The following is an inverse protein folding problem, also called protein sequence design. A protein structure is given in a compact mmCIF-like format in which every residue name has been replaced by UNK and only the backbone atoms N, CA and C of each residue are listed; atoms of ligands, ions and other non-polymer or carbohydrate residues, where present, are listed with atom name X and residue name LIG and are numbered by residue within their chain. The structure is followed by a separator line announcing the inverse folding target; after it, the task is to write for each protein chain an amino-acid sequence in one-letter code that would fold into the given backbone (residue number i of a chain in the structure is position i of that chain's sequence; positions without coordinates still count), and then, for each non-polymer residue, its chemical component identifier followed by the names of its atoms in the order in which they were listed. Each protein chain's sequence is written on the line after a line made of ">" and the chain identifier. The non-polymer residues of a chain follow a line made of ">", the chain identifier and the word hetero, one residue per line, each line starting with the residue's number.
data_IF_092431210428
#
_entry.id   IF_092431210428
#
_cell.length_a   1.000
_cell.length_b   1.000
_cell.length_c   1.000
_cell.angle_alpha   90.00
_cell.angle_beta   90.00
_cell.angle_gamma   90.00
#
_symmetry.space_group_name_H-M   'P 1'
#
loop_
_entity.id
_entity.type
_entity.pdbx_description
1 polymer ?
#
# COMPACT_ATOMS: atom_id res chain seq x y z
N UNK A 1 24.96 70.77 -3.08
CA UNK A 1 23.91 69.88 -2.12
C UNK A 1 23.67 68.90 -2.91
N UNK A 2 23.64 67.56 -2.62
CA UNK A 2 23.14 66.46 -3.21
C UNK A 2 22.43 65.83 -2.14
N UNK A 3 21.16 65.80 -2.13
CA UNK A 3 20.33 65.15 -1.60
C UNK A 3 19.99 63.51 -1.65
N UNK A 4 20.77 63.22 -0.86
CA UNK A 4 20.70 61.37 -0.41
C UNK A 4 18.91 61.02 -0.25
N UNK A 5 18.20 60.50 -1.15
CA UNK A 5 16.82 59.73 -0.89
C UNK A 5 17.07 58.23 0.05
N UNK A 6 16.84 58.08 0.94
CA UNK A 6 17.20 56.87 1.62
C UNK A 6 15.78 56.10 1.60
N UNK A 7 15.58 55.22 0.92
CA UNK A 7 14.27 54.37 0.48
C UNK A 7 14.68 53.45 1.87
N UNK A 8 13.60 53.29 2.81
CA UNK A 8 13.83 52.46 3.65
C UNK A 8 12.64 51.26 3.23
N UNK A 9 13.50 50.04 3.29
CA UNK A 9 12.33 48.72 2.39
C UNK A 9 12.01 47.97 3.93
N UNK A 10 10.05 48.35 3.95
CA UNK A 10 9.76 47.52 5.17
C UNK A 10 9.93 45.86 4.36
N UNK A 11 10.46 44.95 5.18
CA UNK A 11 9.79 43.71 4.71
C UNK A 11 8.97 43.63 5.86
N UNK A 12 7.94 43.13 5.00
CA UNK A 12 6.98 42.43 5.40
C UNK A 12 7.27 40.91 5.92
N UNK A 13 7.34 40.05 6.95
CA UNK A 13 7.68 38.72 7.21
C UNK A 13 6.38 38.56 7.30
N UNK A 14 5.38 37.93 6.26
CA UNK A 14 4.71 36.77 6.17
C UNK A 14 5.11 36.05 7.53
N UNK A 15 4.80 35.73 8.71
CA UNK A 15 4.82 34.76 9.26
C UNK A 15 3.44 33.81 9.20
N UNK A 16 4.34 32.63 8.12
CA UNK A 16 3.56 31.34 7.80
C UNK A 16 3.08 30.99 9.65
N UNK A 17 2.27 31.06 10.19
CA UNK A 17 1.82 31.04 11.51
C UNK A 17 1.69 28.77 11.52
N UNK A 18 2.49 28.17 12.06
CA UNK A 18 2.82 26.94 12.33
C UNK A 18 1.12 26.84 12.84
N UNK A 19 -0.07 25.77 12.36
CA UNK A 19 -0.93 25.56 13.07
C UNK A 19 -0.62 24.69 14.11
N UNK A 20 -0.42 24.86 15.09
CA UNK A 20 -0.42 23.84 16.33
C UNK A 20 -1.10 22.65 16.12
N UNK A 21 -1.16 21.48 16.39
CA UNK A 21 -1.65 20.06 16.12
C UNK A 21 -3.06 20.45 17.53
N UNK A 22 -3.83 21.17 17.24
CA UNK A 22 -5.03 20.72 18.49
C UNK A 22 -5.73 19.77 19.16
N UNK A 23 -5.36 19.41 20.34
CA UNK A 23 -6.07 18.10 20.55
C UNK A 23 -7.46 18.33 20.99
N UNK A 24 -8.98 17.37 20.31
CA UNK A 24 -9.28 17.45 20.82
C UNK A 24 -10.25 16.00 20.21
N UNK A 25 -11.34 15.80 20.84
CA UNK A 25 -12.60 14.63 20.64
C UNK A 25 -12.63 13.99 19.39
N UNK A 26 -12.02 12.81 19.21
CA UNK A 26 -12.27 12.10 18.14
C UNK A 26 -13.68 11.75 17.85
N UNK A 27 -14.06 12.05 16.58
CA UNK A 27 -15.07 11.79 15.41
C UNK A 27 -14.19 10.73 14.86
N UNK A 28 -15.15 9.83 13.88
CA UNK A 28 -15.00 8.89 13.25
C UNK A 28 -16.10 7.89 12.51
N UNK A 29 -16.23 8.13 11.09
CA UNK A 29 -16.86 7.28 10.35
C UNK A 29 -16.18 6.75 9.55
N UNK A 30 -17.51 6.12 8.63
CA UNK A 30 -16.65 4.45 7.81
C UNK A 30 -17.41 4.38 6.43
N UNK A 31 -17.25 3.84 5.61
CA UNK A 31 -18.17 3.72 4.45
C UNK A 31 -17.60 2.87 3.03
N UNK A 32 -17.96 2.09 2.24
CA UNK A 32 -17.49 1.47 0.89
C UNK A 32 -18.16 1.46 0.04
N UNK A 33 -17.22 1.42 -1.25
CA UNK A 33 -18.02 1.47 -2.48
C UNK A 33 -17.94 0.18 -3.18
N UNK A 34 -18.83 -0.77 -3.84
CA UNK A 34 -18.31 -1.54 -4.70
C UNK A 34 -17.70 -1.16 -6.09
N UNK A 35 -16.71 -0.99 -6.68
CA UNK A 35 -16.12 -0.37 -7.63
C UNK A 35 -15.99 -1.89 -8.94
N UNK A 36 -16.46 -3.17 -8.79
CA UNK A 36 -16.17 -4.16 -9.81
C UNK A 36 -16.98 -3.66 -10.78
N UNK A 37 -16.03 -4.16 -11.76
CA UNK A 37 -16.74 -3.98 -13.31
C UNK A 37 -17.69 -4.91 -13.48
N UNK A 38 -19.29 -5.12 -14.14
CA UNK A 38 -19.98 -5.86 -14.73
C UNK A 38 -19.07 -6.84 -15.42
N UNK A 39 -20.20 -7.76 -15.65
CA UNK A 39 -19.78 -8.95 -15.93
C UNK A 39 -19.45 -8.94 -17.78
N UNK A 40 -20.09 -7.91 -18.18
CA UNK A 40 -20.52 -7.80 -19.98
C UNK A 40 -19.53 -6.79 -20.33
N UNK A 41 -18.69 -5.81 -19.20
CA UNK A 41 -17.61 -5.07 -19.50
C UNK A 41 -16.16 -5.65 -19.17
N UNK A 42 -16.03 -7.19 -18.79
CA UNK A 42 -14.68 -7.59 -18.68
C UNK A 42 -14.23 -7.63 -20.14
N UNK A 43 -12.77 -7.83 -20.12
CA UNK A 43 -11.96 -8.54 -21.46
C UNK A 43 -12.45 -9.57 -21.65
N UNK A 44 -12.77 -9.96 -23.15
CA UNK A 44 -13.22 -11.27 -23.67
C UNK A 44 -12.35 -12.49 -23.54
N UNK A 45 -10.76 -11.83 -22.79
CA UNK A 45 -9.47 -12.93 -21.83
C UNK A 45 -10.19 -12.92 -21.05
N UNK A 46 -10.83 -12.11 -20.19
CA UNK A 46 -11.26 -12.37 -18.38
C UNK A 46 -11.92 -13.68 -18.36
N UNK A 47 -11.92 -14.66 -17.62
CA UNK A 47 -12.71 -15.33 -17.01
C UNK A 47 -13.55 -15.40 -15.66
N UNK A 48 -14.40 -13.93 -15.64
CA UNK A 48 -15.06 -13.79 -14.66
C UNK A 48 -14.73 -12.74 -13.48
N UNK A 49 -15.31 -13.10 -12.71
CA UNK A 49 -15.07 -12.23 -11.03
C UNK A 49 -15.15 -13.09 -10.36
N UNK A 50 -14.09 -13.57 -9.85
CA UNK A 50 -13.66 -14.27 -8.73
C UNK A 50 -14.49 -13.90 -6.87
N UNK A 51 -14.09 -12.31 -6.77
CA UNK A 51 -14.94 -11.81 -5.73
C UNK A 51 -15.13 -10.29 -5.96
N UNK A 52 -15.58 -9.32 -5.39
CA UNK A 52 -15.40 -8.45 -5.54
C UNK A 52 -14.40 -7.24 -4.82
N UNK A 53 -14.40 -5.94 -5.96
CA UNK A 53 -13.09 -4.92 -5.24
C UNK A 53 -14.20 -3.80 -5.03
N UNK A 54 -13.36 -3.00 -4.31
CA UNK A 54 -14.12 -2.08 -3.27
C UNK A 54 -13.28 -0.56 -3.60
N UNK A 55 -13.59 0.75 -3.83
CA UNK A 55 -13.31 1.53 -2.42
C UNK A 55 -13.59 1.68 -1.51
N UNK A 56 -12.97 1.46 -0.30
CA UNK A 56 -12.82 1.78 1.08
C UNK A 56 -12.88 3.03 1.79
N UNK A 57 -12.98 3.72 2.57
CA UNK A 57 -12.90 4.97 3.32
C UNK A 57 -13.48 5.21 5.08
N UNK A 58 -12.47 5.43 5.33
CA UNK A 58 -12.75 5.81 6.94
C UNK A 58 -12.55 7.34 7.28
N UNK A 59 -13.24 8.17 7.69
CA UNK A 59 -12.65 9.70 8.13
C UNK A 59 -12.58 9.57 9.10
N UNK A 60 -11.73 10.64 9.08
CA UNK A 60 -11.96 10.51 11.04
C UNK A 60 -11.27 12.77 11.19
N UNK A 61 -12.01 12.68 12.55
CA UNK A 61 -11.15 14.36 12.58
C UNK A 61 -11.43 14.51 14.14
N UNK A 62 -11.10 15.53 14.61
CA UNK A 62 -10.76 16.32 16.45
C UNK A 62 -11.45 17.70 16.51
N UNK A 63 -12.03 17.94 15.02
CA UNK A 63 -12.73 19.33 15.66
C UNK A 63 -12.01 20.46 14.62
N UNK A 64 -10.73 20.18 14.81
CA UNK A 64 -9.95 21.27 14.27
C UNK A 64 -9.31 20.74 12.94
N UNK A 65 -9.19 19.15 13.08
CA UNK A 65 -8.50 18.66 11.69
C UNK A 65 -9.49 17.46 11.09
N UNK A 66 -9.42 17.27 9.93
CA UNK A 66 -10.04 16.50 9.53
C UNK A 66 -9.15 15.24 8.28
N UNK A 67 -8.61 14.05 8.57
CA UNK A 67 -8.32 13.52 7.60
C UNK A 67 -8.97 11.84 7.23
N UNK A 68 -8.64 11.15 6.62
CA UNK A 68 -8.91 10.29 5.63
C UNK A 68 -8.36 9.43 5.62
N UNK A 69 -8.22 7.74 5.73
CA UNK A 69 -8.19 6.76 4.76
C UNK A 69 -8.10 6.06 3.56
N UNK A 70 -7.84 6.02 2.88
CA UNK A 70 -8.96 5.44 1.29
C UNK A 70 -8.34 4.30 0.54
N UNK A 71 -8.68 2.97 0.47
CA UNK A 71 -8.27 2.29 -0.20
C UNK A 71 -8.98 1.57 -1.03
N UNK A 72 -8.02 1.06 -2.15
CA UNK A 72 -8.46 0.61 -3.63
C UNK A 72 -8.16 -1.01 -3.61
N UNK A 73 -9.14 -2.25 -3.77
CA UNK A 73 -8.75 -3.29 -4.44
C UNK A 73 -7.81 -3.13 -5.87
N UNK A 74 -6.98 -2.51 -6.11
CA UNK A 74 -6.38 -2.19 -7.71
C UNK A 74 -5.23 -2.43 -7.30
N UNK A 75 -4.29 -2.68 -8.44
CA UNK A 75 -2.54 -3.02 -8.88
C UNK A 75 -2.39 -1.35 -8.87
N UNK A 76 -2.43 -0.85 -9.63
CA UNK A 76 -2.22 0.81 -10.30
C UNK A 76 -2.67 1.63 -9.30
N UNK A 77 -1.64 2.61 -9.11
CA UNK A 77 -2.43 3.68 -8.37
C UNK A 77 -2.73 4.69 -9.93
N UNK A 78 -3.24 5.67 -9.54
CA UNK A 78 -3.99 6.65 -10.64
C UNK A 78 -4.29 8.24 -10.01
N UNK A 79 -2.69 8.95 -9.96
CA UNK A 79 -3.14 10.24 -9.60
C UNK A 79 -3.91 11.08 -10.45
N UNK A 80 -4.93 11.33 -11.58
CA UNK A 80 -6.31 11.42 -11.95
C UNK A 80 -7.11 11.69 -11.09
N UNK A 81 -7.35 10.05 -10.74
CA UNK A 81 -8.31 9.34 -9.69
C UNK A 81 -8.47 9.94 -8.20
N UNK A 82 -6.76 10.41 -7.45
CA UNK A 82 -6.43 11.07 -6.18
C UNK A 82 -6.81 12.78 -6.14
N UNK A 83 -6.49 13.40 -7.70
CA UNK A 83 -6.70 14.98 -7.77
C UNK A 83 -7.99 14.53 -8.21
N UNK A 84 -9.02 14.16 -8.76
CA UNK A 84 -10.65 14.63 -8.98
C UNK A 84 -11.47 14.08 -7.47
N UNK A 85 -10.67 13.29 -6.96
CA UNK A 85 -11.62 12.98 -5.54
C UNK A 85 -10.99 14.06 -4.36
N UNK A 86 -9.81 14.60 -4.20
CA UNK A 86 -9.33 15.37 -3.54
C UNK A 86 -10.04 16.84 -3.69
N UNK A 87 -10.04 17.55 -4.96
CA UNK A 87 -10.50 18.36 -5.04
C UNK A 87 -12.45 18.54 -4.62
N UNK A 88 -12.90 17.64 -4.97
CA UNK A 88 -14.55 17.64 -3.94
C UNK A 88 -14.22 17.09 -2.90
N UNK A 89 -13.90 16.21 -2.25
CA UNK A 89 -13.27 16.42 -0.81
C UNK A 89 -12.94 17.22 -0.06
N UNK A 90 -11.89 18.71 -0.17
CA UNK A 90 -11.83 19.56 0.11
C UNK A 90 -12.92 20.52 -0.08
N UNK A 91 -13.83 20.94 -1.27
CA UNK A 91 -14.56 21.44 -1.71
C UNK A 91 -16.05 21.80 -0.18
N UNK A 92 -16.09 20.13 -0.84
CA UNK A 92 -17.58 19.81 -0.34
C UNK A 92 -17.76 19.23 1.09
N UNK A 93 -16.55 18.68 1.39
CA UNK A 93 -16.44 18.00 3.16
C UNK A 93 -15.49 18.15 3.98
N UNK A 94 -14.64 19.73 3.53
CA UNK A 94 -13.81 20.34 4.48
C UNK A 94 -12.61 19.46 4.66
N UNK A 95 -12.34 18.37 4.20
CA UNK A 95 -10.76 17.57 4.02
C UNK A 95 -10.02 17.78 2.98
N UNK A 96 -8.95 19.31 3.66
CA UNK A 96 -7.58 19.24 2.76
C UNK A 96 -7.04 18.00 1.98
N UNK A 97 -6.68 18.06 0.96
CA UNK A 97 -6.30 17.19 -0.56
C UNK A 97 -4.41 16.19 0.23
N UNK A 98 -4.12 17.42 1.34
CA UNK A 98 -2.46 16.55 2.37
C UNK A 98 -3.10 15.68 3.21
N UNK A 99 -4.76 15.67 3.45
CA UNK A 99 -5.18 14.76 4.72
C UNK A 99 -5.56 14.01 3.77
N UNK A 100 -5.30 13.32 2.98
CA UNK A 100 -6.24 11.62 2.53
C UNK A 100 -5.15 11.14 2.49
N UNK A 101 -4.63 10.09 2.89
CA UNK A 101 -3.91 8.56 2.16
C UNK A 101 -4.76 8.22 1.81
N UNK A 102 -4.49 7.70 0.76
CA UNK A 102 -4.73 6.50 0.07
C UNK A 102 -3.78 5.76 -0.75
N UNK A 103 -4.16 4.39 -0.69
CA UNK A 103 -3.43 3.45 -0.57
C UNK A 103 -3.79 2.30 -1.59
N UNK A 104 -3.20 1.23 -1.91
CA UNK A 104 -3.75 0.45 -3.36
C UNK A 104 -3.50 -1.06 -2.72
N UNK A 105 -4.04 -2.00 -2.94
CA UNK A 105 -4.06 -3.15 -1.87
C UNK A 105 -3.10 -4.11 -2.96
N UNK A 106 -2.20 -3.66 -4.20
CA UNK A 106 -1.86 -4.46 -5.07
C UNK A 106 -1.84 -5.20 -5.62
N UNK A 107 -3.72 -5.64 -5.37
CA UNK A 107 -3.59 -7.27 -6.13
C UNK A 107 -3.44 -6.88 -7.37
N UNK A 108 -2.93 -8.22 -8.13
CA UNK A 108 -2.33 -8.59 -9.59
C UNK A 108 -3.62 -8.80 -10.40
N UNK A 109 -5.34 -8.59 -10.26
CA UNK A 109 -6.16 -9.23 -10.59
C UNK A 109 -7.10 -8.15 -9.99
N UNK A 110 -7.02 -6.92 -9.49
CA UNK A 110 -7.79 -5.42 -9.75
C UNK A 110 -8.76 -5.42 -11.32
N UNK A 111 -9.72 -5.31 -11.35
CA UNK A 111 -10.18 -4.15 -12.46
C UNK A 111 -10.80 -3.52 -11.70
N UNK A 112 -12.04 -2.20 -11.98
CA UNK A 112 -12.44 -1.33 -11.76
C UNK A 112 -13.92 -0.96 -12.90
N UNK A 113 -14.62 -0.72 -12.74
CA UNK A 113 -15.51 0.83 -12.97
C UNK A 113 -14.62 1.16 -13.81
N UNK A 114 -15.60 1.96 -15.16
CA UNK A 114 -15.01 3.08 -16.07
C UNK A 114 -14.59 4.16 -14.81
N UNK A 115 -13.63 5.05 -15.66
CA UNK A 115 -12.77 5.95 -14.56
C UNK A 115 -13.75 6.91 -14.37
N UNK A 116 -15.03 7.16 -14.84
CA UNK A 116 -15.51 8.18 -14.23
C UNK A 116 -16.67 7.90 -13.23
N UNK A 117 -16.96 6.81 -13.51
CA UNK A 117 -17.42 6.05 -12.41
C UNK A 117 -17.13 5.47 -10.97
N UNK A 118 -15.68 5.21 -11.30
CA UNK A 118 -14.91 4.89 -10.20
C UNK A 118 -13.92 6.05 -9.27
N UNK A 119 -14.48 7.74 -9.93
CA UNK A 119 -14.63 8.52 -9.38
C UNK A 119 -15.64 9.02 -8.48
N UNK A 120 -16.34 8.70 -8.84
CA UNK A 120 -18.11 9.17 -8.25
C UNK A 120 -18.29 8.03 -7.25
N UNK A 121 -17.78 6.99 -7.28
CA UNK A 121 -18.06 6.00 -5.95
C UNK A 121 -16.62 5.78 -5.15
N UNK A 122 -15.72 6.25 -5.60
CA UNK A 122 -14.70 6.30 -4.37
C UNK A 122 -15.32 8.04 -3.72
N UNK A 123 -15.69 8.61 -4.99
CA UNK A 123 -16.12 10.14 -3.64
C UNK A 123 -17.18 9.87 -2.76
N UNK A 124 -18.18 8.72 -3.36
CA UNK A 124 -19.11 8.33 -2.31
C UNK A 124 -18.83 7.67 -1.42
N UNK A 125 -17.66 6.32 -1.54
CA UNK A 125 -17.15 6.20 -0.23
C UNK A 125 -16.83 7.30 1.21
N UNK A 126 -15.91 7.97 0.37
CA UNK A 126 -15.06 9.66 0.78
C UNK A 126 -16.49 10.22 1.96
N UNK A 127 -17.63 10.75 1.36
CA UNK A 127 -18.80 11.40 1.45
C UNK A 127 -19.35 10.84 3.00
N UNK A 128 -19.81 9.32 2.61
CA UNK A 128 -20.48 8.55 2.84
C UNK A 128 -19.98 8.43 4.85
N UNK A 129 -18.79 8.08 4.28
CA UNK A 129 -17.69 8.10 5.66
C UNK A 129 -17.57 9.15 6.65
N UNK A 130 -17.76 10.19 5.62
CA UNK A 130 -17.89 11.91 6.47
C UNK A 130 -18.75 11.97 7.01
N UNK A 131 -20.07 12.03 6.30
CA UNK A 131 -21.72 11.72 6.93
C UNK A 131 -22.11 11.08 7.61
N UNK A 132 -21.25 9.85 8.14
CA UNK A 132 -21.48 8.62 9.11
C UNK A 132 -21.01 8.94 10.73
N UNK A 133 -19.69 10.26 10.55
CA UNK A 133 -19.13 10.41 11.91
C UNK A 133 -19.39 10.57 12.70
N UNK A 134 -19.43 10.04 13.93
CA UNK A 134 -20.03 9.96 15.30
C UNK A 134 -18.33 10.38 16.15
N UNK A 135 -18.43 10.64 17.61
CA UNK A 135 -18.13 10.69 19.04
C UNK A 135 -17.42 9.08 19.26
N UNK A 136 -16.18 9.04 18.82
CA UNK A 136 -15.43 7.66 18.95
C UNK A 136 -14.01 8.02 19.67
N UNK A 137 -13.69 6.62 19.61
CA UNK A 137 -12.80 6.00 20.05
C UNK A 137 -11.64 5.38 19.46
N UNK A 138 -10.38 5.26 19.58
CA UNK A 138 -9.04 5.06 18.69
C UNK A 138 -8.38 3.95 19.62
N UNK A 139 -8.01 2.71 19.02
CA UNK A 139 -7.14 1.76 19.52
C UNK A 139 -6.16 1.36 18.89
N UNK A 140 -5.20 1.19 19.35
CA UNK A 140 -3.51 0.28 18.71
C UNK A 140 -3.36 -1.01 18.90
N UNK A 141 -3.30 -2.04 18.09
CA UNK A 141 -2.63 -2.89 18.67
C UNK A 141 -1.48 -3.83 17.18
N UNK A 142 -0.77 -4.70 18.23
CA UNK A 142 0.10 -5.23 16.93
C UNK A 142 -0.27 -6.60 17.23
N UNK A 143 -0.44 -7.04 15.82
CA UNK A 143 -0.21 -8.90 16.20
C UNK A 143 0.61 -9.37 15.31
N UNK A 144 0.83 -11.24 14.64
CA UNK A 144 1.80 -11.80 14.09
C UNK A 144 1.58 -12.57 13.53
N UNK A 145 1.52 -12.86 11.82
CA UNK A 145 1.29 -13.39 10.77
C UNK A 145 2.69 -14.09 10.20
N UNK A 146 2.64 -15.26 10.03
CA UNK A 146 3.61 -16.02 8.83
C UNK A 146 3.06 -16.24 7.41
N UNK A 147 2.47 -15.70 6.74
CA UNK A 147 1.84 -16.05 5.91
C UNK A 147 2.95 -15.08 4.55
N UNK A 148 3.93 -14.24 4.97
CA UNK A 148 4.54 -13.71 3.89
C UNK A 148 6.19 -14.44 4.10
N UNK A 149 7.09 -14.75 2.68
CA UNK A 149 8.08 -14.61 3.03
C UNK A 149 8.89 -13.70 1.91
N UNK A 150 10.36 -13.69 2.79
CA UNK A 150 11.14 -12.71 1.27
C UNK A 150 11.46 -13.54 -0.20
N UNK A 151 11.08 -12.91 -0.98
CA UNK A 151 11.50 -13.43 -2.20
C UNK A 151 12.32 -14.07 -3.26
N UNK A 152 13.76 -12.94 -2.74
CA UNK A 152 14.61 -13.11 -3.69
C UNK A 152 15.63 -14.14 -3.39
N UNK A 153 15.43 -15.35 -3.71
CA UNK A 153 16.58 -16.67 -3.85
C UNK A 153 17.32 -16.77 -4.26
N UNK A 154 18.72 -17.06 -3.97
CA UNK A 154 19.67 -17.30 -4.82
C UNK A 154 19.45 -19.13 -5.03
N UNK A 155 19.60 -19.18 -6.48
CA UNK A 155 19.94 -20.32 -6.87
C UNK A 155 21.27 -20.67 -7.84
N UNK A 156 21.80 -21.61 -6.10
CA UNK A 156 23.49 -22.32 -6.23
C UNK A 156 23.69 -23.01 -7.43
N UNK A 157 22.89 -23.68 -8.07
CA UNK A 157 22.88 -25.06 -8.92
C UNK A 157 22.97 -23.95 -10.39
N UNK A 158 22.28 -23.10 -10.43
CA UNK A 158 22.31 -22.14 -11.59
C UNK A 158 23.23 -20.87 -11.47
N UNK A 159 23.62 -20.50 -10.78
CA UNK A 159 24.29 -19.29 -10.08
C UNK A 159 23.69 -18.25 -10.22
N UNK A 160 22.17 -18.18 -9.79
CA UNK A 160 21.68 -17.18 -10.25
C UNK A 160 20.40 -16.58 -9.39
N UNK A 161 20.04 -15.27 -9.16
CA UNK A 161 18.91 -14.61 -8.07
C UNK A 161 17.52 -15.36 -9.17
N UNK A 162 16.94 -16.04 -8.38
CA UNK A 162 14.85 -16.23 -8.82
C UNK A 162 14.47 -15.48 -7.91
N UNK A 163 13.13 -15.49 -8.59
CA UNK A 163 12.09 -15.56 -7.47
C UNK A 163 11.82 -17.00 -7.06
N UNK A 164 11.82 -17.27 -5.73
CA UNK A 164 11.17 -17.86 -5.09
C UNK A 164 11.45 -17.54 -3.34
N UNK A 165 10.86 -18.54 -2.44
CA UNK A 165 11.03 -18.50 -0.98
C UNK A 165 12.30 -18.91 -0.53
N UNK A 166 12.70 -17.46 0.08
CA UNK A 166 14.52 -17.17 0.75
C UNK A 166 13.54 -17.66 2.09
N UNK A 167 13.83 -18.81 2.71
CA UNK A 167 13.04 -19.03 4.10
C UNK A 167 13.92 -18.41 5.44
N UNK A 168 14.89 -18.12 5.14
CA UNK A 168 16.18 -17.54 5.49
C UNK A 168 16.06 -15.58 5.85
N UNK A 169 15.40 -15.67 4.71
CA UNK A 169 15.63 -14.12 4.64
C UNK A 169 14.58 -13.30 5.60
N UNK A 170 15.13 -11.98 5.96
CA UNK A 170 14.60 -10.86 6.81
C UNK A 170 12.93 -10.89 6.21
N UNK A 171 11.98 -11.01 7.27
CA UNK A 171 10.69 -10.59 6.55
C UNK A 171 9.52 -10.28 7.94
N UNK A 172 9.39 -9.19 8.16
CA UNK A 172 8.52 -8.46 9.19
C UNK A 172 7.38 -8.94 9.20
N UNK A 173 6.98 -9.81 10.53
CA UNK A 173 5.59 -10.71 10.46
C UNK A 173 4.15 -9.61 11.12
N UNK A 174 4.99 -7.98 11.47
CA UNK A 174 3.80 -7.35 12.25
C UNK A 174 2.73 -7.13 11.85
N UNK A 175 1.64 -7.79 12.06
CA UNK A 175 0.19 -6.89 11.79
C UNK A 175 -0.01 -6.33 12.74
N UNK A 176 0.20 -4.98 12.24
CA UNK A 176 -0.22 -3.76 12.96
C UNK A 176 -1.69 -2.95 12.39
N UNK A 177 -2.86 -2.83 13.51
CA UNK A 177 -3.55 -2.70 13.10
C UNK A 177 -4.57 -1.69 14.09
N UNK A 178 -5.18 -0.47 13.52
CA UNK A 178 -5.97 1.15 13.83
C UNK A 178 -7.19 0.25 14.04
N UNK A 179 -7.86 0.11 15.08
CA UNK A 179 -9.25 0.64 15.28
C UNK A 179 -10.36 1.36 15.88
N UNK A 180 -11.17 1.98 15.16
CA UNK A 180 -12.13 3.10 15.10
C UNK A 180 -13.50 2.31 16.05
N UNK A 181 -14.03 2.83 17.22
CA UNK A 181 -15.14 2.57 17.44
C UNK A 181 -16.06 3.70 18.54
N UNK A 182 -17.12 3.59 18.09
CA UNK A 182 -17.88 4.71 19.11
C UNK A 182 -17.90 5.02 20.24
N UNK A 183 -18.29 6.32 20.76
CA UNK A 183 -17.96 6.22 22.32
C UNK A 183 -19.54 4.90 23.17
N UNK A 184 -20.38 4.69 22.61
CA UNK A 184 -21.26 3.62 23.07
C UNK A 184 -21.30 2.25 22.62
N UNK A 185 -19.80 2.15 22.33
CA UNK A 185 -19.25 0.71 21.68
C UNK A 185 -20.03 0.14 20.49
N UNK A 186 -20.20 0.79 19.41
CA UNK A 186 -20.47 0.00 18.28
C UNK A 186 -19.04 0.04 17.05
N UNK A 187 -18.70 -0.48 16.61
CA UNK A 187 -17.42 -0.70 15.50
C UNK A 187 -17.86 0.22 14.31
N UNK A 188 -16.65 0.97 14.46
CA UNK A 188 -16.81 2.09 13.18
C UNK A 188 -15.96 0.98 12.05
N UNK A 189 -14.43 0.85 12.09
CA UNK A 189 -13.69 0.43 11.26
C UNK A 189 -12.58 0.27 11.54
N UNK A 190 -11.65 -0.63 10.54
CA UNK A 190 -10.11 -0.61 10.63
C UNK A 190 -9.55 -0.45 9.77
N UNK A 191 -8.20 -0.30 10.42
CA UNK A 191 -6.65 -0.17 9.01
C UNK A 191 -5.78 -1.12 9.92
N UNK A 192 -5.60 -2.07 8.87
CA UNK A 192 -4.46 -2.93 9.31
C UNK A 192 -3.44 -3.16 8.26
N UNK A 193 -2.01 -3.18 8.85
CA UNK A 193 -0.98 -2.94 7.90
C UNK A 193 -0.13 -4.52 7.88
N UNK A 194 -0.25 -5.39 6.71
CA UNK A 194 0.73 -6.02 6.58
C UNK A 194 1.50 -6.68 5.28
N UNK A 195 3.12 -6.88 5.50
CA UNK A 195 4.22 -6.48 4.47
C UNK A 195 3.93 -8.13 3.44
N UNK A 196 2.99 -7.95 2.54
CA UNK A 196 3.03 -9.28 1.19
C UNK A 196 2.39 -8.93 0.14
N UNK A 197 2.60 -8.93 -0.82
CA UNK A 197 2.32 -8.78 -2.22
C UNK A 197 1.03 -9.65 -2.57
N UNK A 198 -0.05 -9.12 -2.96
CA UNK A 198 -1.10 -10.01 -3.61
C UNK A 198 -1.47 -10.24 -5.13
N UNK A 199 -0.35 -11.14 -5.11
CA UNK A 199 -0.32 -12.39 -6.20
C UNK A 199 -0.63 -13.81 -6.31
N UNK A 200 -1.61 -14.10 -5.23
CA UNK A 200 -2.38 -15.33 -5.49
C UNK A 200 -2.97 -15.37 -6.24
N UNK A 201 -3.87 -14.93 -7.02
CA UNK A 201 -4.86 -14.26 -7.98
C UNK A 201 -4.41 -14.25 -8.97
N UNK A 202 -3.12 -13.64 -9.31
CA UNK A 202 -2.53 -13.06 -10.76
C UNK A 202 -2.36 -13.99 -11.94
N UNK A 203 -2.43 -14.83 -11.78
CA UNK A 203 -2.68 -16.42 -12.72
C UNK A 203 -3.79 -16.51 -12.96
N UNK A 204 -4.94 -15.95 -12.36
CA UNK A 204 -6.41 -16.38 -12.67
C UNK A 204 -7.03 -16.06 -14.07
N UNK A 205 -6.56 -14.47 -14.41
CA UNK A 205 -7.34 -13.85 -14.99
C UNK A 205 -9.01 -13.16 -14.91
N UNK A 206 -9.18 -13.45 -13.69
CA UNK A 206 -10.20 -13.09 -13.00
C UNK A 206 -10.06 -12.09 -12.60
N UNK A 207 -11.22 -11.09 -12.21
CA UNK A 207 -11.10 -10.07 -11.04
C UNK A 207 -11.32 -10.72 -9.71
N UNK A 208 -10.46 -10.08 -8.74
CA UNK A 208 -10.26 -10.39 -7.20
C UNK A 208 -9.65 -9.06 -6.85
N UNK A 209 -10.15 -8.76 -5.74
CA UNK A 209 -9.68 -7.68 -4.74
C UNK A 209 -7.92 -9.03 -3.85
N UNK A 210 -7.76 -10.39 -4.07
CA UNK A 210 -6.80 -10.65 -3.56
C UNK A 210 -6.95 -11.18 -2.41
N UNK A 211 -6.01 -11.97 -1.72
CA UNK A 211 -5.86 -11.94 -0.06
C UNK A 211 -6.40 -11.09 0.53
N UNK A 212 -5.78 -9.30 0.24
CA UNK A 212 -5.96 -8.18 0.86
C UNK A 212 -7.68 -8.30 1.04
N UNK A 213 -8.59 -8.20 -0.18
CA UNK A 213 -10.08 -7.91 -0.41
C UNK A 213 -10.61 -8.96 0.61
N UNK A 214 -10.27 -10.23 0.56
CA UNK A 214 -10.46 -11.34 0.85
C UNK A 214 -10.64 -11.21 2.58
N UNK A 215 -9.17 -10.79 3.25
CA UNK A 215 -9.02 -10.25 4.38
C UNK A 215 -9.81 -9.34 5.16
N UNK A 216 -10.20 -8.06 4.64
CA UNK A 216 -11.23 -7.28 4.07
C UNK A 216 -12.57 -7.81 4.92
N UNK A 217 -13.05 -8.41 3.74
CA UNK A 217 -14.25 -8.60 3.72
C UNK A 217 -14.46 -9.76 4.86
N UNK A 218 -13.53 -10.87 5.45
CA UNK A 218 -13.84 -11.07 6.66
C UNK A 218 -13.85 -10.87 7.45
N UNK A 219 -12.86 -9.57 8.09
CA UNK A 219 -13.46 -8.63 8.94
C UNK A 219 -14.11 -8.19 9.36
N UNK A 220 -14.79 -7.84 7.83
CA UNK A 220 -16.23 -6.72 8.32
C UNK A 220 -17.19 -7.54 8.53
N UNK A 221 -17.36 -9.10 8.00
CA UNK A 221 -18.33 -9.77 8.66
C UNK A 221 -18.35 -10.78 9.69
N UNK A 222 -17.72 -9.76 10.25
CA UNK A 222 -17.63 -10.29 12.14
C UNK A 222 -18.07 -8.81 12.54
N UNK A 223 -17.85 -7.97 12.13
CA UNK A 223 -17.99 -6.45 13.16
C UNK A 223 -19.75 -5.99 12.19
N UNK A 224 -19.83 -6.78 11.37
CA UNK A 224 -21.53 -6.45 10.79
C UNK A 224 -21.16 -5.45 9.45
N UNK A 225 -22.44 -4.87 8.41
CA UNK A 225 -22.30 -4.24 7.58
C UNK A 225 -21.72 -2.95 7.17
N UNK A 226 -21.84 -2.17 8.25
CA UNK A 226 -21.49 -1.08 8.08
C UNK A 226 -19.88 -0.94 8.59
N UNK A 227 -19.51 -1.71 9.13
CA UNK A 227 -18.38 -1.89 9.46
C UNK A 227 -17.12 -2.36 8.39
N UNK A 228 -15.98 -1.34 8.61
CA UNK A 228 -15.50 -1.24 7.05
C UNK A 228 -13.55 -1.20 7.60
N UNK A 229 -13.07 -2.45 6.62
CA UNK A 229 -11.47 -3.17 7.25
C UNK A 229 -10.83 -2.47 6.00
N UNK A 230 -9.89 -2.01 6.29
CA UNK A 230 -8.82 -1.34 5.24
C UNK A 230 -7.21 -1.91 5.50
N UNK A 231 -7.50 -2.75 4.63
CA UNK A 231 -5.93 -3.52 4.15
C UNK A 231 -5.21 -2.34 3.41
N UNK A 232 -4.33 -2.15 3.98
CA UNK A 232 -2.81 -1.41 3.91
C UNK A 232 -1.61 -2.23 3.77
N UNK A 233 -0.94 -2.27 2.04
CA UNK A 233 -0.02 -2.87 2.03
C UNK A 233 1.19 -2.21 2.93
N UNK A 234 2.13 -2.96 3.46
CA UNK A 234 3.33 -3.13 3.89
C UNK A 234 4.73 -3.04 3.24
N UNK A 235 5.73 -2.48 3.79
CA UNK A 235 7.21 -2.81 2.66
C UNK A 235 6.97 -4.18 2.05
N UNK A 236 6.25 -4.34 0.83
CA UNK A 236 6.42 -5.76 0.68
C UNK A 236 6.91 -6.14 -0.78
N UNK A 237 8.00 -5.24 -1.24
CA UNK A 237 8.57 -4.87 -2.62
C UNK A 237 9.62 -6.20 -2.43
N UNK A 238 10.00 -6.81 -1.47
CA UNK A 238 10.91 -8.35 -1.90
C UNK A 238 9.90 -9.37 -0.86
N UNK A 239 8.29 -9.05 -0.48
CA UNK A 239 7.77 -10.14 0.10
C UNK A 239 6.23 -11.08 -0.81
N UNK A 240 6.50 -12.01 -0.53
CA UNK A 240 5.64 -13.38 -1.54
C UNK A 240 4.83 -13.94 -0.59
N UNK A 241 3.70 -14.66 -0.93
CA UNK A 241 3.37 -15.28 -0.06
C UNK A 241 3.88 -16.43 0.35
N UNK A 242 3.60 -17.05 1.59
CA UNK A 242 5.07 -18.28 1.79
C UNK A 242 4.54 -19.58 0.92
N UNK A 243 2.64 -19.55 0.64
CA UNK A 243 2.82 -20.92 -0.15
C UNK A 243 2.69 -20.42 -1.59
N UNK A 244 3.26 -20.38 -2.31
CA UNK A 244 2.92 -19.70 -3.75
C UNK A 244 3.59 -20.58 -5.01
N UNK A 245 3.76 -21.98 -4.58
CA UNK A 245 4.51 -23.01 -5.62
C UNK A 245 3.86 -22.99 -6.64
N UNK A 246 2.14 -23.14 -6.71
CA UNK A 246 1.36 -23.25 -7.49
C UNK A 246 1.40 -21.88 -9.05
N UNK A 247 2.09 -20.93 -8.77
CA UNK A 247 2.20 -19.84 -9.69
C UNK A 247 3.24 -20.40 -10.14
N UNK A 248 4.32 -21.04 -9.57
CA UNK A 248 5.82 -20.94 -10.22
C UNK A 248 5.28 -22.36 -11.35
N UNK A 249 4.63 -23.62 -10.79
CA UNK A 249 4.03 -24.76 -11.63
C UNK A 249 3.03 -24.06 -12.60
N UNK A 250 2.35 -23.28 -12.58
CA UNK A 250 1.53 -23.16 -13.87
C UNK A 250 2.52 -22.16 -15.23
N UNK A 251 3.77 -21.40 -14.27
CA UNK A 251 4.59 -20.82 -14.86
C UNK A 251 5.69 -21.69 -15.97
N UNK A 252 6.29 -22.74 -15.51
CA UNK A 252 6.83 -24.00 -15.97
C UNK A 252 6.08 -24.51 -17.00
N UNK A 253 4.35 -24.67 -16.66
CA UNK A 253 3.40 -24.90 -17.84
C UNK A 253 3.61 -24.02 -19.16
N UNK A 254 3.43 -23.08 -18.70
CA UNK A 254 3.34 -21.83 -19.72
C UNK A 254 4.59 -22.26 -20.50
N UNK A 255 5.78 -21.96 -19.63
CA UNK A 255 6.80 -22.12 -20.83
C UNK A 255 7.40 -23.01 -20.97
N UNK A 256 6.41 -23.96 -21.04
CA UNK A 256 6.57 -25.79 -21.61
C UNK A 256 5.74 -25.46 -23.16
N UNK A 257 4.79 -25.11 -23.05
CA UNK A 257 3.68 -24.54 -24.00
C UNK A 257 4.32 -23.10 -25.25
N UNK A 258 4.91 -22.27 -24.61
CA UNK A 258 5.83 -21.52 -25.55
C UNK A 258 6.75 -22.29 -26.52
N UNK A 259 7.58 -22.63 -25.56
CA UNK A 259 8.78 -23.57 -26.22
C UNK A 259 8.15 -24.63 -27.19
N UNK A 260 7.02 -25.18 -27.01
CA UNK A 260 6.35 -26.54 -28.27
C UNK A 260 6.08 -25.31 -29.04
N UNK A 261 5.90 -24.39 -29.47
CA UNK A 261 5.73 -22.82 -30.60
C UNK A 261 6.95 -22.54 -30.92
N UNK A 262 8.43 -23.07 -30.45
CA UNK A 262 9.37 -22.19 -30.80
C UNK A 262 9.77 -20.90 -30.43
N UNK A 263 9.14 -20.56 -28.99
CA UNK A 263 8.81 -19.39 -28.30
C UNK A 263 9.74 -19.87 -26.89
N UNK A 264 10.83 -19.05 -26.86
CA UNK A 264 11.53 -18.98 -24.96
C UNK A 264 10.70 -17.68 -24.36
N UNK A 265 10.56 -18.09 -23.94
CA UNK A 265 9.09 -17.12 -22.84
C UNK A 265 10.39 -17.07 -21.12
N UNK A 266 11.15 -17.99 -21.05
CA UNK A 266 11.89 -17.87 -19.74
C UNK A 266 12.28 -17.49 -18.45
N UNK A 267 13.17 -16.22 -19.00
CA UNK A 267 13.24 -14.84 -18.54
C UNK A 267 12.28 -13.73 -19.29
N UNK A 268 10.94 -14.07 -19.40
CA UNK A 268 10.06 -13.09 -19.67
C UNK A 268 8.98 -12.94 -18.55
N UNK A 269 8.64 -12.15 -18.16
CA UNK A 269 7.03 -11.95 -17.40
C UNK A 269 6.32 -12.80 -18.06
N UNK A 270 5.83 -14.16 -17.86
CA UNK A 270 4.55 -14.97 -18.22
C UNK A 270 3.37 -13.96 -18.07
N UNK A 271 2.27 -13.69 -19.53
CA UNK A 271 1.29 -13.36 -19.36
C UNK A 271 0.74 -13.85 -17.92
N UNK A 272 -0.47 -12.93 -17.76
CA UNK A 272 -1.37 -13.65 -16.75
C UNK A 272 -1.85 -15.32 -16.84
N UNK A 273 -3.01 -16.13 -17.04
CA UNK A 273 -3.67 -17.01 -17.35
C UNK A 273 -3.87 -17.26 -18.84
N UNK A 274 -4.07 -15.85 -19.24
CA UNK A 274 -4.04 -15.76 -20.71
C UNK A 274 -3.74 -17.18 -21.49
N UNK A 275 -4.06 -17.97 -22.43
CA UNK A 275 -3.74 -18.89 -23.48
C UNK A 275 -3.38 -20.26 -22.62
N UNK A 276 -3.26 -20.21 -21.70
CA UNK A 276 -3.70 -21.58 -20.80
C UNK A 276 -4.42 -22.42 -20.94
N UNK A 277 -4.61 -23.93 -21.46
CA UNK A 277 -5.83 -24.74 -21.32
C UNK A 277 -6.21 -24.94 -20.03
N UNK A 278 -7.35 -24.53 -19.97
CA UNK A 278 -8.07 -24.94 -18.97
C UNK A 278 -8.68 -25.99 -18.82
N UNK A 279 -8.88 -27.02 -19.69
CA UNK A 279 -9.38 -28.40 -19.66
C UNK A 279 -8.30 -29.11 -19.39
N UNK A 280 -6.75 -28.85 -19.44
CA UNK A 280 -5.68 -29.61 -18.78
C UNK A 280 -6.17 -29.43 -17.23
N UNK A 281 -5.90 -30.86 -16.62
CA UNK A 281 -6.50 -31.48 -15.64
C UNK A 281 -5.55 -30.43 -14.62
N UNK A 282 -4.14 -30.68 -14.59
CA UNK A 282 -3.43 -30.21 -13.89
C UNK A 282 -3.39 -28.57 -13.79
N UNK A 283 -3.43 -28.06 -14.84
CA UNK A 283 -3.80 -26.17 -14.58
C UNK A 283 -5.41 -26.19 -14.22
N UNK A 284 -6.10 -26.94 -14.19
CA UNK A 284 -7.23 -26.88 -13.52
C UNK A 284 -7.54 -27.07 -11.88
N UNK A 285 -6.48 -28.43 -11.48
CA UNK A 285 -6.28 -28.01 -10.27
C UNK A 285 -5.52 -27.17 -10.18
N UNK A 286 -4.27 -26.54 -10.40
CA UNK A 286 -3.65 -25.59 -9.58
C UNK A 286 -4.04 -24.51 -9.81
N UNK A 287 -5.03 -23.72 -10.75
CA UNK A 287 -5.98 -22.54 -10.58
C UNK A 287 -7.27 -22.77 -9.02
N UNK A 288 -7.77 -24.04 -8.95
CA UNK A 288 -8.68 -24.03 -8.45
C UNK A 288 -7.82 -24.16 -6.89
N UNK A 289 -6.73 -24.77 -6.94
CA UNK A 289 -6.05 -24.54 -5.44
C UNK A 289 -5.73 -22.51 -5.35
N UNK A 290 -5.44 -21.79 -6.18
CA UNK A 290 -5.50 -20.51 -6.42
C UNK A 290 -6.41 -19.78 -5.94
N UNK A 291 -7.44 -20.19 -6.28
CA UNK A 291 -9.05 -19.45 -5.89
C UNK A 291 -9.32 -19.58 -4.26
N UNK A 292 -8.53 -21.06 -3.72
CA UNK A 292 -8.93 -21.68 -2.38
C UNK A 292 -7.88 -20.60 -1.95
N UNK A 293 -6.65 -20.62 -1.99
CA UNK A 293 -5.57 -19.77 -1.35
C UNK A 293 -5.77 -18.63 -1.10
N UNK A 294 -6.89 -17.49 -2.04
CA UNK A 294 -7.21 -16.23 -1.98
C UNK A 294 -8.00 -16.10 -0.55
N UNK A 295 -8.81 -17.07 -0.36
CA UNK A 295 -9.52 -17.41 0.52
C UNK A 295 -9.32 -17.33 1.61
N UNK A 296 -8.43 -18.39 1.99
CA UNK A 296 -7.37 -19.16 2.96
C UNK A 296 -6.81 -18.10 3.98
N UNK A 297 -5.91 -17.10 2.84
CA UNK A 297 -4.84 -16.16 3.61
C UNK A 297 -6.11 -14.85 3.88
N UNK A 298 -6.63 -15.07 3.23
CA UNK A 298 -7.47 -13.60 3.88
C UNK A 298 -8.26 -13.82 5.36
N UNK A 299 -9.09 -15.23 5.48
CA UNK A 299 -9.62 -15.80 6.91
C UNK A 299 -8.08 -15.68 7.74
N UNK A 300 -7.49 -16.40 7.40
CA UNK A 300 -5.80 -16.21 8.53
C UNK A 300 -5.60 -15.11 9.28
N UNK A 301 -5.31 -14.21 7.80
CA UNK A 301 -4.54 -12.63 8.07
C UNK A 301 -6.14 -12.02 8.93
N UNK A 302 -7.49 -12.28 8.68
CA UNK A 302 -8.35 -11.73 9.54
C UNK A 302 -8.46 -12.16 10.60
N UNK A 303 -8.50 -13.40 10.73
CA UNK A 303 -8.52 -13.97 12.05
C UNK A 303 -7.00 -13.22 13.48
N UNK A 304 -6.08 -12.92 12.41
CA UNK A 304 -4.99 -12.26 13.33
C UNK A 304 -5.53 -10.40 13.54
N UNK A 305 -6.35 -9.94 12.76
CA UNK A 305 -6.75 -8.38 13.21
C UNK A 305 -7.66 -8.86 13.96
N UNK A 306 -8.45 -9.72 14.13
CA UNK A 306 -10.08 -9.97 14.88
C UNK A 306 -9.05 -9.78 15.88
N UNK A 307 -7.98 -10.67 16.25
CA UNK A 307 -7.52 -11.33 17.71
C UNK A 307 -6.70 -9.66 18.03
N UNK A 308 -6.04 -9.09 17.49
CA UNK A 308 -5.43 -8.32 18.25
C UNK A 308 -6.91 -7.03 18.31
N UNK A 309 -7.61 -6.59 17.79
CA UNK A 309 -9.14 -5.94 18.08
C UNK A 309 -9.39 -6.52 19.76
N UNK A 310 -9.94 -7.58 19.73
CA UNK A 310 -10.48 -8.21 21.10
C UNK A 310 -9.16 -7.90 22.21
N UNK A 311 -7.91 -8.28 22.02
CA UNK A 311 -7.15 -7.80 22.82
C UNK A 311 -6.69 -6.69 22.80
N UNK A 312 -6.90 -5.39 22.53
CA UNK A 312 -7.04 -3.62 22.38
C UNK A 312 -7.67 -3.77 24.23
N UNK A 313 -6.61 -3.00 24.74
CA UNK A 313 -7.02 -2.47 26.47
C UNK A 313 -6.89 -0.72 26.23
N UNK A 314 -6.30 0.01 25.64
CA UNK A 314 -5.99 1.20 25.47
C UNK A 314 -6.63 2.13 24.13
N UNK A 315 -7.34 2.65 24.42
CA UNK A 315 -8.41 3.44 23.74
C UNK A 315 -8.13 4.90 24.19
N UNK A 316 -8.17 6.08 23.01
CA UNK A 316 -8.01 7.70 23.14
C UNK A 316 -9.38 7.75 22.61
N UNK A 317 -9.70 9.22 23.26
CA UNK A 317 -10.99 9.68 22.85
C UNK A 317 -10.57 11.04 22.06
N UNK A 318 -9.91 11.75 22.81
CA UNK A 318 -9.09 13.23 22.36
C UNK A 318 -7.77 13.25 21.66
N UNK A 319 -7.82 13.34 20.56
CA UNK A 319 -6.87 12.74 19.51
C UNK A 319 -5.74 14.27 19.36
N UNK A 320 -4.88 14.32 18.96
CA UNK A 320 -4.32 15.35 18.02
C UNK A 320 -4.03 14.92 16.37
N UNK A 321 -4.05 15.31 15.55
CA UNK A 321 -4.11 14.59 14.37
C UNK A 321 -3.12 15.74 13.47
N UNK A 322 -2.16 15.75 12.36
CA UNK A 322 -1.18 16.03 11.35
C UNK A 322 -0.73 15.34 10.51
N UNK A 323 -1.03 16.04 9.47
CA UNK A 323 -0.61 14.94 8.10
C UNK A 323 0.62 15.82 7.28
N UNK A 324 1.69 15.42 7.12
CA UNK A 324 2.95 15.40 6.66
C UNK A 324 2.95 15.26 5.16
N UNK A 325 3.55 15.54 4.53
CA UNK A 325 3.95 15.19 2.86
C UNK A 325 5.17 16.09 2.53
N UNK A 326 5.94 14.98 1.54
CA UNK A 326 7.68 15.36 0.90
C UNK A 326 8.05 14.45 0.14
N UNK A 327 8.25 15.18 -0.87
CA UNK A 327 8.62 14.58 -2.45
C UNK A 327 10.29 14.45 -2.13
N UNK A 328 10.97 13.65 -2.05
CA UNK A 328 12.16 13.41 -2.04
C UNK A 328 12.55 12.92 -3.51
N UNK A 329 14.48 13.86 -3.63
CA UNK A 329 14.75 13.75 -5.16
C UNK A 329 16.08 12.89 -4.49
N UNK A 330 16.22 12.19 -5.46
CA UNK A 330 17.21 11.00 -5.02
C UNK A 330 18.23 10.75 -6.25
N UNK A 331 19.58 10.08 -6.72
CA UNK A 331 20.44 10.10 -7.37
C UNK A 331 19.31 8.66 -8.18
N UNK A 332 19.50 8.93 -9.69
CA UNK A 332 18.43 7.96 -10.39
C UNK A 332 19.66 7.04 -11.08
N UNK A 333 19.31 5.89 -12.00
CA UNK A 333 19.82 5.16 -12.66
C UNK A 333 19.17 4.64 -13.94
N UNK A 334 19.25 3.87 -14.78
CA UNK A 334 18.39 3.25 -15.56
C UNK A 334 19.08 2.00 -16.66
N UNK A 335 18.80 1.19 -16.34
CA UNK A 335 18.95 -0.49 -16.85
C UNK A 335 19.47 -0.11 -18.22
N UNK A 336 20.84 -0.72 -19.03
CA UNK A 336 21.33 -1.00 -20.58
C UNK A 336 20.42 -2.01 -21.13
N UNK A 337 20.56 -3.06 -20.72
CA UNK A 337 21.11 -4.69 -21.14
C UNK A 337 19.66 -5.34 -21.30
N UNK A 338 18.16 -4.73 -21.22
CA UNK A 338 17.12 -5.05 -21.19
C UNK A 338 16.87 -5.92 -19.56
N UNK A 339 15.43 -5.82 -19.77
CA UNK A 339 14.55 -6.51 -18.28
C UNK A 339 14.92 -8.40 -18.73
N UNK A 340 14.10 -8.69 -17.57
CA UNK A 340 13.95 -10.23 -17.37
C UNK A 340 13.80 -10.56 -15.73
N UNK A 341 13.55 -12.16 -16.02
CA UNK A 341 13.23 -12.82 -14.24
C UNK A 341 14.52 -13.21 -13.89
N UNK A 342 15.34 -13.76 -14.76
CA UNK A 342 16.46 -13.99 -14.19
C UNK A 342 17.75 -13.39 -14.01
N UNK A 343 18.12 -13.62 -12.77
CA UNK A 343 19.23 -12.30 -12.24
C UNK A 343 20.53 -12.69 -12.98
N UNK A 344 21.10 -11.88 -13.82
CA UNK A 344 22.17 -11.61 -14.13
C UNK A 344 22.37 -10.27 -13.59
N UNK A 345 23.90 -9.87 -13.88
CA UNK A 345 24.38 -8.51 -14.15
C UNK A 345 24.03 -7.27 -14.55
N UNK A 346 23.02 -6.54 -13.97
CA UNK A 346 22.95 -5.11 -14.97
C UNK A 346 23.63 -4.65 -15.18
N UNK A 347 23.45 -3.79 -16.23
CA UNK A 347 24.45 -2.60 -16.98
C UNK A 347 23.67 -1.59 -16.51
N UNK A 348 24.62 -0.37 -16.51
CA UNK A 348 23.52 0.51 -15.71
C UNK A 348 24.25 1.87 -16.01
N UNK A 349 23.41 3.09 -16.25
CA UNK A 349 23.70 4.47 -16.81
C UNK A 349 23.29 5.32 -15.71
N UNK A 350 24.12 6.21 -15.34
CA UNK A 350 23.24 7.45 -14.40
C UNK A 350 21.91 8.44 -14.96
N UNK A 351 20.67 8.71 -14.28
CA UNK A 351 20.17 9.39 -14.92
C UNK A 351 19.64 10.53 -13.82
N UNK A 352 18.92 11.41 -14.21
CA UNK A 352 18.70 12.40 -13.46
C UNK A 352 17.79 11.63 -12.34
N UNK A 353 17.77 13.06 -11.11
CA UNK A 353 17.43 12.53 -9.97
C UNK A 353 15.75 11.71 -10.10
N UNK A 354 15.43 10.98 -9.17
CA UNK A 354 14.12 10.24 -9.12
C UNK A 354 13.45 10.76 -7.99
N UNK A 355 12.21 10.80 -8.00
CA UNK A 355 11.15 11.40 -6.99
C UNK A 355 10.73 10.58 -5.89
N UNK A 356 10.71 10.37 -4.84
CA UNK A 356 9.96 9.34 -3.95
C UNK A 356 9.39 9.98 -3.19
N UNK A 357 7.48 10.00 -3.19
CA UNK A 357 6.84 11.12 -2.42
C UNK A 357 6.75 10.16 -1.24
N UNK A 358 6.52 10.83 -0.13
CA UNK A 358 6.42 10.53 1.32
C UNK A 358 5.00 10.92 2.12
N UNK A 359 4.20 10.40 2.44
CA UNK A 359 2.96 11.01 3.54
C UNK A 359 3.65 10.37 4.93
N UNK A 360 2.74 11.21 5.67
CA UNK A 360 2.47 10.85 7.37
C UNK A 360 1.05 11.19 7.83
N UNK A 361 0.51 10.59 7.60
CA UNK A 361 -0.93 10.52 9.02
C UNK A 361 -0.54 10.40 10.38
N UNK A 362 -0.13 10.77 11.31
CA UNK A 362 -0.28 11.16 12.90
C UNK A 362 -1.39 11.15 13.77
N UNK A 363 -1.98 9.97 14.05
CA UNK A 363 -3.31 9.94 14.84
C UNK A 363 -2.57 9.78 15.88
N UNK A 364 -2.75 10.71 16.62
CA UNK A 364 -2.00 10.78 18.14
C UNK A 364 -0.53 10.26 18.29
N UNK A 365 -0.48 9.18 18.78
CA UNK A 365 0.78 8.80 19.07
C UNK A 365 0.82 7.38 18.18
N UNK A 366 0.43 7.21 16.79
CA UNK A 366 0.16 6.66 15.59
C UNK A 366 0.66 7.30 14.67
N UNK A 367 2.16 6.87 14.62
CA UNK A 367 2.37 7.31 12.63
C UNK A 367 1.94 6.02 11.84
N UNK A 368 1.47 7.03 10.94
CA UNK A 368 1.47 5.85 9.45
C UNK A 368 2.09 6.93 8.75
N UNK A 369 3.23 6.16 8.13
CA UNK A 369 3.90 6.43 7.00
C UNK A 369 3.47 6.12 5.56
N UNK A 370 3.23 6.85 4.60
CA UNK A 370 2.97 6.45 3.49
C UNK A 370 4.50 6.50 2.50
N UNK A 371 4.33 5.60 1.00
CA UNK A 371 5.40 5.87 0.19
C UNK A 371 4.58 5.57 -1.35
N UNK A 372 5.34 6.12 -2.13
CA UNK A 372 4.75 6.18 -3.92
C UNK A 372 5.39 5.01 -4.27
N UNK A 373 6.16 3.79 -3.70
CA UNK A 373 6.77 2.48 -4.46
C UNK A 373 6.53 1.59 -3.60
N UNK A 374 7.24 0.71 -4.20
CA UNK A 374 7.35 -0.53 -2.82
C UNK A 374 8.84 -0.95 -2.60
N UNK A 375 8.83 0.06 -1.56
CA UNK A 375 9.81 -0.57 -0.67
C UNK A 375 10.28 -1.65 -0.11
N UNK A 376 11.41 -2.48 -0.24
CA UNK A 376 11.72 -3.59 0.20
C UNK A 376 11.68 -3.28 2.11
N UNK A 377 11.76 -5.11 2.92
CA UNK A 377 11.01 -4.62 4.13
C UNK A 377 11.99 -4.27 5.04
N UNK A 378 13.31 -4.76 4.73
CA UNK A 378 14.19 -4.06 5.49
C UNK A 378 14.39 -2.61 5.75
N UNK A 379 13.51 -1.72 5.12
CA UNK A 379 13.28 0.01 5.06
C UNK A 379 12.18 -0.07 6.45
N UNK A 380 11.62 -0.86 6.07
CA UNK A 380 10.16 -0.63 7.60
C UNK A 380 10.47 -1.10 8.54
N UNK A 381 11.37 -2.20 8.69
CA UNK A 381 11.87 -2.63 9.88
C UNK A 381 13.03 -1.77 10.46
N UNK A 382 14.18 -0.77 9.60
CA UNK A 382 14.67 0.02 10.18
C UNK A 382 13.79 1.30 10.49
N UNK A 383 12.58 1.64 9.88
CA UNK A 383 12.11 2.61 10.28
C UNK A 383 11.46 2.53 11.71
N UNK A 384 11.12 1.22 11.65
CA UNK A 384 10.01 0.95 12.83
C UNK A 384 11.00 0.69 14.26
N UNK A 385 12.10 0.66 14.28
CA UNK A 385 13.39 0.83 15.21
C UNK A 385 13.96 2.08 15.13
N UNK A 386 14.32 2.80 14.56
CA UNK A 386 14.55 4.26 14.74
C UNK A 386 13.68 5.09 15.20
N UNK A 387 12.66 4.74 14.89
CA UNK A 387 11.24 5.87 15.39
C UNK A 387 11.00 5.66 17.10
N UNK A 388 10.67 7.35 17.26
CA UNK A 388 10.52 7.09 18.50
C UNK A 388 9.01 6.68 19.26
N UNK A 389 8.47 6.42 18.63
CA UNK A 389 7.11 5.56 18.23
C UNK A 389 6.78 3.96 18.15
N UNK A 390 6.73 3.10 19.27
CA UNK A 390 6.60 1.41 18.78
C UNK A 390 5.16 1.66 17.80
N UNK A 391 4.41 2.34 17.88
CA UNK A 391 2.81 2.26 16.35
C UNK A 391 3.45 2.36 15.73
N UNK A 392 4.62 2.97 15.13
CA UNK A 392 5.24 3.09 13.22
C UNK A 392 4.54 2.15 12.31
N UNK A 393 4.06 2.40 11.51
CA UNK A 393 4.12 1.39 10.41
C UNK A 393 4.57 2.38 9.11
N UNK A 394 4.75 1.61 8.15
CA UNK A 394 5.14 2.14 7.13
C UNK A 394 3.88 1.45 5.55
N UNK A 395 3.27 1.95 5.10
CA UNK A 395 2.11 1.43 3.81
C UNK A 395 2.77 1.89 2.38
N UNK A 396 3.05 1.21 1.97
CA UNK A 396 3.59 1.40 0.03
C UNK A 396 2.62 1.72 -0.63
N UNK A 397 2.77 2.01 -1.91
CA UNK A 397 1.78 2.44 -2.36
C UNK A 397 0.93 3.05 -2.41
N UNK A 398 1.53 4.55 -2.15
CA UNK A 398 0.45 5.54 -1.63
C UNK A 398 0.39 6.45 -2.55
N UNK A 399 -0.97 7.41 -2.49
CA UNK A 399 -1.22 8.42 -3.24
C UNK A 399 -1.28 8.20 -4.63
N UNK A 400 -1.32 9.03 -5.54
CA UNK A 400 -1.31 8.09 -7.24
C UNK A 400 -0.07 8.48 -8.17
N UNK A 401 1.06 7.98 -7.49
CA UNK A 401 2.03 8.21 -7.88
C UNK A 401 3.11 7.06 -7.93
N UNK A 402 3.10 6.20 -8.96
CA UNK A 402 4.09 5.32 -8.82
C UNK A 402 5.88 5.04 -8.66
N UNK A 403 6.67 5.02 -8.28
CA UNK A 403 7.83 5.34 -8.54
C UNK A 403 8.77 3.65 -8.82
N UNK A 404 8.32 2.92 -8.30
CA UNK A 404 8.53 1.58 -8.91
C UNK A 404 9.18 0.70 -7.42
N UNK A 405 10.22 -0.47 -7.53
CA UNK A 405 10.62 -0.75 -6.42
C UNK A 405 12.01 0.04 -5.80
N UNK A 406 12.00 0.05 -4.76
CA UNK A 406 12.97 0.61 -3.58
C UNK A 406 13.77 -0.74 -2.54
N UNK A 407 15.18 -1.01 -2.79
CA UNK A 407 15.54 -2.12 -2.40
C UNK A 407 16.39 -1.12 -1.55
N UNK A 408 16.40 -1.95 0.12
CA UNK A 408 16.84 -1.55 0.99
C UNK A 408 18.78 -1.64 0.82
N UNK A 409 19.56 -0.75 1.20
CA UNK A 409 21.71 -0.85 0.29
C UNK A 409 21.83 -2.14 -0.05
N UNK A 410 21.10 -3.42 1.46
CA UNK A 410 21.86 -4.22 1.45
C UNK A 410 21.70 -5.30 0.03
N UNK A 411 20.95 -5.19 -0.50
CA UNK A 411 19.58 -6.18 -1.60
C UNK A 411 20.23 -5.87 -2.99
N UNK A 412 20.85 -4.74 -2.68
CA UNK A 412 21.77 -4.47 -4.47
C UNK A 412 22.67 -5.70 -4.75
N UNK A 413 22.74 -6.35 -3.84
CA UNK A 413 24.24 -7.59 -4.38
C UNK A 413 22.83 -8.71 -4.95
N UNK A 414 21.86 -8.84 -4.23
CA UNK A 414 21.02 -9.60 -5.42
C UNK A 414 20.74 -9.15 -6.65
N UNK A 415 20.52 -10.11 -7.33
CA UNK A 415 20.79 -9.50 -9.01
C UNK A 415 19.03 -9.74 -9.41
N UNK A 416 17.89 -9.60 -8.50
CA UNK A 416 16.15 -10.01 -8.52
C UNK A 416 16.06 -8.93 -9.76
N UNK A 417 15.19 -9.86 -10.03
CA UNK A 417 14.22 -8.36 -10.97
C UNK A 417 14.04 -6.93 -10.28
N UNK A 418 13.51 -7.02 -9.36
CA UNK A 418 13.20 -5.62 -8.75
C UNK A 418 14.66 -5.01 -8.62
N UNK A 419 16.11 -5.48 -8.31
CA UNK A 419 16.51 -4.90 -7.73
C UNK A 419 17.20 -4.34 -9.58
N UNK A 420 17.47 -5.47 -10.45
CA UNK A 420 17.72 -4.67 -11.86
C UNK A 420 16.74 -4.01 -12.26
N UNK A 421 15.53 -3.87 -11.95
CA UNK A 421 14.33 -3.00 -12.52
C UNK A 421 14.06 -1.55 -11.51
N UNK A 422 15.09 -1.69 -10.49
CA UNK A 422 15.09 -0.09 -9.60
C UNK A 422 15.70 0.93 -10.54
N UNK A 423 14.77 2.08 -10.52
CA UNK A 423 15.64 3.28 -10.86
C UNK A 423 16.71 3.72 -10.00
N UNK A 424 16.23 3.48 -8.67
CA UNK A 424 17.76 4.24 -7.48
C UNK A 424 18.77 3.61 -7.58
N UNK A 425 20.04 4.62 -7.33
CA UNK A 425 21.63 3.93 -7.31
C UNK A 425 21.21 3.58 -5.76
N UNK A 426 22.35 2.54 -5.55
CA UNK A 426 22.61 2.48 -4.41
C UNK A 426 22.97 2.89 -3.39
N UNK A 427 23.00 2.94 -1.90
CA UNK A 427 23.17 4.14 -0.85
C UNK A 427 22.44 5.30 -0.56
N UNK A 428 21.41 5.46 -1.55
CA UNK A 428 20.98 6.65 -0.92
C UNK A 428 19.37 6.48 -0.89
N UNK A 429 18.58 5.44 -1.58
CA UNK A 429 16.68 5.51 -1.08
C UNK A 429 16.48 5.47 0.14
N UNK A 430 17.06 4.56 0.54
CA UNK A 430 16.76 3.68 2.12
C UNK A 430 17.12 5.09 2.84
N UNK A 431 18.05 5.27 3.10
CA UNK A 431 18.32 6.23 4.02
C UNK A 431 17.56 8.12 3.81
N UNK A 432 17.14 7.94 2.64
CA UNK A 432 16.72 9.16 2.66
C UNK A 432 15.05 9.55 2.80
N UNK A 433 14.37 8.19 2.23
CA UNK A 433 13.19 7.82 2.78
C UNK A 433 13.07 7.48 4.70
N UNK A 434 13.72 7.02 5.47
CA UNK A 434 13.62 6.94 6.91
C UNK A 434 14.58 8.11 7.15
N UNK A 435 15.06 9.07 7.18
CA UNK A 435 15.29 10.24 7.33
C UNK A 435 14.38 10.99 7.27
N UNK A 436 13.38 11.41 6.21
CA UNK A 436 12.05 12.29 5.94
C UNK A 436 10.86 11.58 6.69
N UNK A 437 10.78 10.56 7.12
CA UNK A 437 9.80 9.81 7.99
C UNK A 437 9.50 10.35 9.40
N UNK A 438 11.29 9.92 9.88
CA UNK A 438 11.56 10.44 10.93
C UNK A 438 11.76 12.07 11.40
N UNK A 439 12.18 12.93 10.09
CA UNK A 439 11.72 14.01 10.17
C UNK A 439 10.30 14.78 10.29
N UNK A 440 9.54 14.17 9.26
CA UNK A 440 8.32 14.18 9.49
C UNK A 440 7.34 14.09 10.95
N UNK A 441 7.53 13.04 11.66
CA UNK A 441 7.02 12.67 12.65
C UNK A 441 7.72 13.64 14.02
N UNK A 442 9.22 14.19 13.69
CA UNK A 442 8.99 15.00 14.27
C UNK A 442 8.67 16.13 14.22
N UNK A 443 8.38 16.57 13.15
CA UNK A 443 7.39 18.29 12.60
C UNK A 443 6.59 18.08 13.29
N UNK A 444 5.63 16.94 13.54
CA UNK A 444 4.58 16.59 13.64
C UNK A 444 4.44 16.61 15.30
N UNK A 445 5.25 16.40 15.89
CA UNK A 445 5.46 16.70 17.74
C UNK A 445 5.63 17.86 17.67
N UNK A 446 6.74 18.59 17.48
CA UNK A 446 7.15 19.72 17.17
C UNK A 446 6.04 21.02 16.95
N UNK A 447 5.05 20.92 16.51
CA UNK A 447 4.32 21.90 15.87
C UNK A 447 3.28 21.69 16.87
N UNK A 448 3.11 20.57 18.18
CA UNK A 448 1.89 20.67 18.82
C UNK A 448 2.64 20.83 20.86
N UNK A 449 3.64 22.07 20.35
CA UNK A 449 4.64 21.86 21.70
C UNK A 449 4.75 23.53 21.89
N UNK A 450 4.47 24.48 20.79
CA UNK A 450 4.83 25.23 20.72
C UNK A 450 3.11 26.67 20.80
#
# INVERSE_FOLDING_TARGET
>A
MKKFLTVVLAAVVISAGQLSAQRGQLLAGAAKSDVTPSAETLPKTSYGILDHCYARAIVFGNGATKAAFVSFDAAMMNQRLVDAVNERAEKELGIPSGNIMYNWTHTHSGATVPYDQLVELTYKAVKEAAESMVPAKVGYGNGVSYLNVKRDLFDPERGTWWEGPDYDGKSDKTVAVIYFESLDGKPIGTYFNYAMHAVISGNLDMVSGDFPGAASRYVESRYGDDFVAIFAAGAAGDQNPIYFQQTFDLRDIRIADYAKRGEDISNKMPPGGVGMDRNNPEVARLMGEQKQMVESYGQLLGEEVKYVIMMMRRFVTDVTISCHHKTLSVPGRRQLNGGGRAGYQGEYEDIGPVTIDMHLTMLDDIPVVGTSGEPYNPIAVRLKKESPYARTMLTMLCQGTFTGYIPDDESYVAQSFEVLGSKFKQGYAESAMVNAALDMIHDAVHANAE
#
